data_IF_113517427475
#
_entry.id   IF_113517427475
#
_cell.length_a   1.000
_cell.length_b   1.000
_cell.length_c   1.000
_cell.angle_alpha   90.00
_cell.angle_beta   90.00
_cell.angle_gamma   90.00
#
_symmetry.space_group_name_H-M   'P 1'
#
loop_
_entity.id
_entity.type
_entity.pdbx_description
1 polymer ?
#
# COMPACT_ATOMS: atom_id res chain seq x y z
N UNK A 1 -4.66 -28.41 -4.13
CA UNK A 1 -5.11 -27.18 -4.96
C UNK A 1 -4.83 -25.95 -4.40
N UNK A 2 -4.00 -24.96 -4.61
CA UNK A 2 -3.85 -24.05 -3.55
C UNK A 2 -5.34 -22.75 -3.33
N UNK A 3 -5.91 -22.63 -2.71
CA UNK A 3 -6.94 -21.52 -2.70
C UNK A 3 -5.96 -20.05 -2.52
N UNK A 4 -5.94 -19.49 -3.66
CA UNK A 4 -5.21 -18.41 -3.72
C UNK A 4 -6.61 -17.38 -3.02
N UNK A 5 -5.88 -16.75 -1.96
CA UNK A 5 -7.06 -15.54 -1.58
C UNK A 5 -6.89 -14.77 -2.42
N UNK A 6 -7.75 -14.13 -2.50
CA UNK A 6 -8.63 -12.75 -3.44
C UNK A 6 -7.79 -11.53 -2.57
N UNK A 7 -7.06 -10.48 -2.90
CA UNK A 7 -6.17 -9.29 -1.90
C UNK A 7 -7.39 -8.66 -1.98
N UNK A 8 -7.89 -8.04 -0.74
CA UNK A 8 -9.46 -7.10 -0.39
C UNK A 8 -9.04 -6.01 -0.84
N UNK A 9 -8.14 -5.49 -1.19
CA UNK A 9 -7.72 -4.41 -1.72
C UNK A 9 -8.28 -3.65 -3.52
N UNK A 10 -7.81 -5.13 -4.38
CA UNK A 10 -8.45 -5.08 -5.66
C UNK A 10 -9.92 -5.36 -5.57
N UNK A 11 -10.51 -6.62 -4.88
CA UNK A 11 -11.97 -6.07 -4.78
C UNK A 11 -12.40 -5.34 -4.44
N UNK A 12 -12.17 -4.78 -3.32
CA UNK A 12 -12.86 -3.13 -3.24
C UNK A 12 -12.41 -2.22 -4.48
N UNK A 13 -10.98 -1.82 -4.99
CA UNK A 13 -11.23 -1.40 -6.38
C UNK A 13 -12.13 -1.15 -7.25
N UNK A 14 -12.78 -2.58 -7.39
CA UNK A 14 -13.53 -3.24 -8.74
C UNK A 14 -14.56 -2.90 -8.27
N UNK A 15 -15.14 -3.41 -6.83
CA UNK A 15 -16.25 -3.16 -6.38
C UNK A 15 -17.10 -1.60 -6.72
N UNK A 16 -16.28 -0.99 -6.23
CA UNK A 16 -16.58 0.70 -5.98
C UNK A 16 -16.49 1.24 -7.17
N UNK A 17 -15.71 0.85 -8.35
CA UNK A 17 -16.05 1.27 -9.26
C UNK A 17 -17.09 0.24 -10.40
N UNK A 18 -17.39 -0.74 -10.12
CA UNK A 18 -18.58 -1.33 -10.72
C UNK A 18 -19.96 -0.61 -10.33
N UNK A 19 -19.89 -0.07 -9.11
CA UNK A 19 -21.25 0.82 -8.15
C UNK A 19 -22.29 -0.27 -8.10
N UNK A 20 -22.02 -1.26 -8.31
CA UNK A 20 -23.22 -2.13 -7.72
C UNK A 20 -23.75 -2.54 -6.05
N UNK A 21 -23.42 -1.86 -4.91
CA UNK A 21 -22.84 -1.42 -4.48
C UNK A 21 -23.77 0.09 -3.58
N UNK A 22 -24.75 0.14 -3.26
CA UNK A 22 -25.29 1.56 -3.07
C UNK A 22 -24.59 2.38 -1.76
N UNK A 23 -23.99 3.15 -1.88
CA UNK A 23 -23.19 4.16 -0.71
C UNK A 23 -21.67 3.80 -0.57
N UNK A 24 -21.19 2.66 -1.61
CA UNK A 24 -20.01 1.98 -1.65
C UNK A 24 -19.32 3.18 -2.55
N UNK A 25 -18.55 4.06 -2.49
CA UNK A 25 -18.20 5.24 -3.16
C UNK A 25 -16.92 5.72 -2.66
N UNK A 26 -16.05 6.01 -3.63
CA UNK A 26 -14.61 6.50 -3.33
C UNK A 26 -14.49 8.12 -2.35
N UNK A 27 -14.33 8.64 -1.12
CA UNK A 27 -14.27 9.58 -0.60
C UNK A 27 -12.97 10.06 -0.55
N UNK A 28 -11.84 9.74 -0.52
CA UNK A 28 -10.65 10.26 -0.97
C UNK A 28 -9.90 9.60 -1.59
N UNK A 29 -10.37 9.23 -3.21
CA UNK A 29 -9.06 8.69 -4.10
C UNK A 29 -7.65 9.42 -4.15
N UNK A 30 -8.13 10.87 -3.73
CA UNK A 30 -6.77 11.99 -3.97
C UNK A 30 -5.74 11.86 -3.17
N UNK A 31 -6.02 11.85 -1.32
CA UNK A 31 -4.76 11.88 -0.88
C UNK A 31 -3.85 10.95 -0.63
N UNK A 32 -4.11 9.62 -1.07
CA UNK A 32 -3.14 8.70 -0.39
C UNK A 32 -1.93 8.57 -1.66
N UNK A 33 -1.67 9.56 -2.22
CA UNK A 33 -1.23 9.45 -3.24
C UNK A 33 0.56 9.86 -2.18
N UNK A 34 1.48 9.05 -2.50
CA UNK A 34 2.90 9.23 -2.05
C UNK A 34 3.11 9.52 -0.69
N UNK A 35 3.35 8.30 -0.07
CA UNK A 35 4.47 7.38 0.97
C UNK A 35 5.84 8.05 0.12
N UNK A 36 6.30 9.76 0.56
CA UNK A 36 7.53 9.97 0.63
C UNK A 36 7.74 9.26 1.75
N UNK A 37 8.52 7.81 1.33
CA UNK A 37 8.74 6.95 2.26
C UNK A 37 10.19 7.59 1.94
N UNK A 38 10.42 8.71 2.66
CA UNK A 38 11.98 9.03 2.93
C UNK A 38 12.41 8.12 2.85
N UNK A 39 13.74 8.04 1.53
CA UNK A 39 14.86 7.53 2.02
C UNK A 39 15.98 7.64 2.73
N UNK A 40 15.56 7.49 4.06
CA UNK A 40 16.58 7.73 4.89
C UNK A 40 17.87 7.10 4.47
N UNK A 41 18.98 7.80 3.66
CA UNK A 41 20.45 7.26 3.83
C UNK A 41 20.53 6.48 4.54
N UNK A 42 20.85 5.02 4.37
CA UNK A 42 21.22 4.06 5.54
C UNK A 42 22.61 4.85 5.72
N UNK A 43 22.84 5.50 6.67
CA UNK A 43 24.20 5.98 7.53
C UNK A 43 25.00 4.58 7.47
N UNK A 44 25.75 4.57 6.90
CA UNK A 44 26.63 3.63 7.07
C UNK A 44 26.77 3.09 8.82
N UNK A 45 27.03 1.72 9.03
CA UNK A 45 27.57 1.05 10.01
C UNK A 45 28.58 1.50 10.46
N UNK A 46 28.82 2.46 11.25
CA UNK A 46 30.64 2.61 11.68
C UNK A 46 31.02 1.44 11.79
N UNK A 47 31.85 0.70 11.33
CA UNK A 47 32.33 -0.82 11.75
C UNK A 47 33.39 0.51 12.44
N UNK A 48 33.23 0.05 13.91
CA UNK A 48 34.57 0.20 14.81
C UNK A 48 35.81 -0.77 14.91
N UNK A 49 36.47 -0.60 13.98
CA UNK A 49 37.29 -1.52 13.87
C UNK A 49 37.73 -1.59 15.40
N UNK A 50 37.64 -2.87 15.67
CA UNK A 50 38.57 -2.95 17.26
C UNK A 50 39.88 -3.47 17.62
N UNK A 51 40.81 -2.55 18.05
CA UNK A 51 42.26 -2.80 17.90
C UNK A 51 42.50 -4.52 18.08
#
# INVERSE_FOLDING_TARGET
MPITRMRMRPWLEMQINSNQIPGLIWINKADTKQGKRSQIPRRGRPTFAVP
#
